data_IF_319540681598
#
_entry.id   IF_319540681598
#
_cell.length_a   1.000
_cell.length_b   1.000
_cell.length_c   1.000
_cell.angle_alpha   90.00
_cell.angle_beta   90.00
_cell.angle_gamma   90.00
#
_symmetry.space_group_name_H-M   'P 1'
#
loop_
_entity.id
_entity.type
_entity.pdbx_description
1 polymer ?
#
# COMPACT_ATOMS: atom_id res chain seq x y z
N UNK A 1 -36.89 4.25 22.34
CA UNK A 1 -36.49 5.72 22.99
C UNK A 1 -35.44 6.45 21.78
N UNK A 2 -34.65 5.60 20.62
CA UNK A 2 -33.82 6.34 19.99
C UNK A 2 -34.83 6.84 18.83
N UNK A 3 -35.85 6.18 18.66
CA UNK A 3 -36.96 6.37 17.60
C UNK A 3 -37.69 7.57 17.53
N UNK A 4 -37.62 8.66 18.20
CA UNK A 4 -38.03 10.31 18.15
C UNK A 4 -37.19 11.26 17.25
N UNK A 5 -36.14 10.87 16.79
CA UNK A 5 -35.43 12.12 15.82
C UNK A 5 -36.27 11.93 14.32
N UNK A 6 -37.10 13.10 14.68
CA UNK A 6 -37.30 13.52 13.02
C UNK A 6 -36.45 13.18 11.91
N UNK A 7 -36.45 12.89 10.99
CA UNK A 7 -35.48 12.45 9.67
C UNK A 7 -34.84 13.59 9.48
N UNK A 8 -35.07 14.72 9.59
CA UNK A 8 -34.69 15.67 9.40
C UNK A 8 -33.30 16.40 10.19
N UNK A 9 -33.54 16.32 11.60
CA UNK A 9 -32.87 15.91 12.68
C UNK A 9 -31.49 14.76 12.33
N UNK A 10 -32.26 13.50 12.11
CA UNK A 10 -30.83 12.27 12.05
C UNK A 10 -30.05 12.93 10.81
N UNK A 11 -30.56 13.83 9.99
CA UNK A 11 -29.48 13.89 8.80
C UNK A 11 -28.60 14.81 9.06
N UNK A 12 -29.20 16.00 9.80
CA UNK A 12 -28.26 17.25 10.49
C UNK A 12 -26.85 16.33 10.92
N UNK A 13 -27.42 15.54 11.94
CA UNK A 13 -26.15 14.67 13.04
C UNK A 13 -25.21 14.08 11.83
N UNK A 14 -25.95 13.18 11.54
CA UNK A 14 -25.01 12.45 9.94
C UNK A 14 -24.29 13.85 9.06
N UNK A 15 -24.67 14.64 8.71
CA UNK A 15 -23.69 15.26 8.37
C UNK A 15 -23.00 16.16 8.95
N UNK A 16 -23.15 16.38 10.28
CA UNK A 16 -21.80 17.36 10.93
C UNK A 16 -21.07 15.75 10.83
N UNK A 17 -21.11 14.82 11.82
CA UNK A 17 -20.27 13.46 11.38
C UNK A 17 -19.20 13.05 10.53
N UNK A 18 -20.17 13.58 9.59
CA UNK A 18 -19.33 13.01 8.21
C UNK A 18 -18.06 14.11 8.39
N UNK A 19 -18.93 15.29 7.82
CA UNK A 19 -17.42 16.34 7.79
C UNK A 19 -16.89 16.74 8.40
N UNK A 20 -16.94 16.15 9.91
CA UNK A 20 -15.78 16.19 10.66
C UNK A 20 -14.51 15.31 10.27
N UNK A 21 -15.06 13.88 10.12
CA UNK A 21 -14.03 12.69 9.78
C UNK A 21 -13.39 13.07 8.49
N UNK A 22 -14.42 13.89 8.01
CA UNK A 22 -13.48 14.17 5.70
C UNK A 22 -12.35 15.27 6.23
N UNK A 23 -12.92 16.30 7.76
CA UNK A 23 -11.83 17.42 7.63
C UNK A 23 -10.46 16.57 8.54
N UNK A 24 -10.63 15.42 9.29
CA UNK A 24 -9.26 14.51 9.57
C UNK A 24 -8.82 13.84 8.48
N UNK A 25 -9.33 13.82 7.33
CA UNK A 25 -9.22 12.24 5.89
C UNK A 25 -8.19 13.65 5.38
N UNK A 26 -8.76 15.00 5.14
CA UNK A 26 -7.73 15.98 4.43
C UNK A 26 -6.38 16.46 5.53
N UNK A 27 -6.79 16.39 6.60
CA UNK A 27 -5.71 16.49 7.12
C UNK A 27 -4.66 15.25 6.57
N UNK A 28 -5.03 13.98 7.08
CA UNK A 28 -4.46 12.80 6.47
C UNK A 28 -3.32 12.93 4.80
N UNK A 29 -4.23 13.20 4.09
CA UNK A 29 -4.30 13.80 2.62
C UNK A 29 -2.94 14.80 2.37
N UNK A 30 -3.40 15.57 3.10
CA UNK A 30 -2.18 16.77 3.45
C UNK A 30 -0.89 16.80 3.90
N UNK A 31 -1.00 16.36 4.98
CA UNK A 31 0.07 15.36 5.61
C UNK A 31 1.10 14.22 4.41
N UNK A 32 0.01 13.55 4.36
CA UNK A 32 0.59 12.59 3.47
C UNK A 32 1.13 12.81 1.72
N UNK A 33 0.57 13.76 1.22
CA UNK A 33 1.16 14.67 -0.01
C UNK A 33 2.64 15.78 0.65
N UNK A 34 2.17 15.89 1.38
CA UNK A 34 3.85 16.92 1.84
C UNK A 34 4.84 16.04 2.17
N UNK A 35 4.70 14.86 2.96
CA UNK A 35 5.49 13.64 3.12
C UNK A 35 6.39 13.21 1.97
N UNK A 36 5.27 12.86 1.09
CA UNK A 36 5.57 12.36 -0.22
C UNK A 36 6.15 13.61 -1.01
N UNK A 37 6.55 14.64 -0.76
CA UNK A 37 6.67 15.65 -1.47
C UNK A 37 8.14 16.18 -1.13
N UNK A 38 8.69 16.13 -0.05
CA UNK A 38 9.31 16.57 0.19
C UNK A 38 10.53 15.29 0.99
N UNK A 39 10.04 14.20 1.03
CA UNK A 39 10.76 12.93 1.50
C UNK A 39 11.93 12.63 -0.10
N UNK A 40 12.93 11.75 -0.08
CA UNK A 40 13.68 11.48 -0.95
C UNK A 40 13.01 9.87 -1.27
N UNK A 41 11.81 9.74 -0.68
CA UNK A 41 10.51 8.87 -1.50
C UNK A 41 10.67 8.88 -3.20
N UNK A 42 10.76 10.29 -3.59
CA UNK A 42 10.67 10.37 -5.23
C UNK A 42 11.12 8.89 -5.63
N UNK A 43 12.59 8.67 -5.26
CA UNK A 43 13.35 7.18 -6.05
C UNK A 43 12.73 6.02 -6.40
N UNK A 44 11.69 5.88 -5.30
CA UNK A 44 11.66 4.71 -4.69
C UNK A 44 10.27 4.03 -4.32
N UNK A 45 9.47 5.24 -3.76
CA UNK A 45 8.34 4.96 -3.66
C UNK A 45 7.19 5.23 -4.11
N UNK A 46 6.81 4.69 -5.80
CA UNK A 46 6.05 4.68 -6.55
C UNK A 46 4.67 5.15 -7.10
N UNK A 47 4.85 6.13 -8.28
CA UNK A 47 3.63 7.14 -8.66
C UNK A 47 2.69 6.43 -8.37
N UNK A 48 2.17 4.89 -8.49
CA UNK A 48 1.76 4.34 -7.87
C UNK A 48 0.70 4.35 -6.77
N UNK A 49 1.43 4.84 -5.59
CA UNK A 49 0.76 5.06 -4.74
C UNK A 49 0.41 6.44 -3.45
N UNK A 50 1.16 7.31 -5.16
CA UNK A 50 0.49 8.86 -5.20
C UNK A 50 -0.85 8.80 -5.88
N UNK A 51 -1.03 8.11 -6.99
CA UNK A 51 -2.17 7.87 -7.64
C UNK A 51 -3.00 6.92 -6.46
N UNK A 52 -3.03 6.35 -6.30
CA UNK A 52 -4.13 5.58 -5.28
C UNK A 52 -4.60 6.49 -4.08
N UNK A 53 -3.17 7.38 -3.15
CA UNK A 53 -4.19 8.42 -2.62
C UNK A 53 -4.79 9.69 -3.27
N UNK A 54 -4.51 9.97 -4.31
CA UNK A 54 -5.19 10.75 -4.74
C UNK A 54 -7.04 10.60 -5.55
N UNK A 55 -6.59 9.12 -5.66
CA UNK A 55 -8.09 8.62 -6.24
C UNK A 55 -8.61 8.21 -5.10
N UNK A 56 -8.16 7.95 -3.82
CA UNK A 56 -8.76 7.48 -2.57
C UNK A 56 -9.58 8.81 -2.39
N UNK A 57 -8.74 9.87 -2.42
CA UNK A 57 -9.39 11.25 -1.89
C UNK A 57 -10.04 12.00 -2.79
N UNK A 58 -9.78 11.76 -3.95
CA UNK A 58 -11.10 11.98 -4.93
C UNK A 58 -12.78 11.55 -4.77
N UNK A 59 -12.61 10.67 -4.77
CA UNK A 59 -13.70 9.38 -4.26
C UNK A 59 -14.05 9.96 -3.32
N UNK A 60 -13.72 10.10 -2.14
CA UNK A 60 -14.03 10.74 -0.90
C UNK A 60 -14.73 11.86 -0.87
N UNK A 61 -14.21 12.69 -1.56
CA UNK A 61 -14.55 14.10 -1.65
C UNK A 61 -15.51 14.43 -2.61
N UNK A 62 -15.99 13.64 -3.89
CA UNK A 62 -17.21 13.44 -4.50
C UNK A 62 -18.53 12.78 -3.43
N UNK A 63 -17.60 11.94 -2.95
CA UNK A 63 -19.16 11.26 -1.70
C UNK A 63 -19.59 12.35 -0.96
N UNK A 64 -18.57 13.39 -0.48
CA UNK A 64 -19.19 14.36 1.22
C UNK A 64 -19.33 15.34 0.54
N UNK A 65 -18.98 15.81 -1.19
CA UNK A 65 -20.14 17.21 -1.68
C UNK A 65 -20.79 17.29 -2.36
N UNK A 66 -21.50 15.54 -3.05
CA UNK A 66 -22.60 15.34 -3.40
C UNK A 66 -23.17 15.08 -2.51
N UNK A 67 -23.09 14.57 -0.72
CA UNK A 67 -24.14 14.68 -0.01
C UNK A 67 -24.28 16.35 0.17
N UNK A 68 -24.27 16.93 0.79
CA UNK A 68 -23.55 18.36 1.32
C UNK A 68 -24.65 18.62 0.24
N UNK A 69 -24.12 18.87 -1.10
CA UNK A 69 -25.55 19.68 -2.42
C UNK A 69 -26.77 19.07 -2.13
N UNK A 70 -26.88 17.59 -2.01
CA UNK A 70 -28.59 17.47 -1.21
C UNK A 70 -28.67 17.51 -0.84
N UNK A 71 -28.01 17.83 0.81
CA UNK A 71 -29.02 18.18 1.86
C UNK A 71 -28.85 19.56 2.06
N UNK A 72 -28.07 20.58 1.26
CA UNK A 72 -28.38 21.91 0.62
C UNK A 72 -29.88 22.05 0.13
N UNK A 73 -29.98 21.36 -1.17
CA UNK A 73 -31.11 21.39 -1.99
C UNK A 73 -32.52 21.17 -1.06
N UNK A 74 -32.60 20.07 -0.37
CA UNK A 74 -33.44 19.26 0.81
C UNK A 74 -33.58 20.25 2.00
N UNK A 75 -32.77 20.96 1.85
CA UNK A 75 -32.72 22.30 3.52
C UNK A 75 -33.08 23.41 3.06
N UNK A 76 -32.31 23.94 2.14
CA UNK A 76 -32.70 25.51 1.82
C UNK A 76 -33.02 25.88 0.92
N UNK A 77 -33.08 25.05 -0.73
CA UNK A 77 -33.90 25.16 -1.60
C UNK A 77 -35.28 24.44 -1.86
N UNK A 78 -35.65 23.64 -1.14
CA UNK A 78 -37.48 23.21 -1.21
C UNK A 78 -37.84 23.32 0.40
N UNK A 79 -37.35 24.15 1.18
CA UNK A 79 -37.88 24.26 2.43
C UNK A 79 -38.88 25.55 2.66
N UNK A 80 -38.88 26.51 1.29
CA UNK A 80 -39.50 27.30 0.78
C UNK A 80 -40.57 26.79 -0.20
N UNK A 81 -41.10 25.82 -1.03
CA UNK A 81 -41.98 25.84 -1.52
C UNK A 81 -41.84 24.86 -2.84
N UNK A 82 -43.06 23.80 -3.00
CA UNK A 82 -42.98 22.94 -4.29
C UNK A 82 -42.23 21.88 -4.19
N UNK A 83 -42.27 20.45 -2.89
CA UNK A 83 -41.82 19.65 -3.77
C UNK A 83 -43.52 18.42 -3.63
N UNK A 84 -44.12 18.10 -3.89
CA UNK A 84 -44.99 16.71 -3.76
C UNK A 84 -44.74 16.19 -2.23
N UNK A 85 -45.54 16.54 -1.34
CA UNK A 85 -44.74 15.62 0.11
C UNK A 85 -44.26 16.53 1.03
N UNK A 86 -43.53 17.51 0.22
CA UNK A 86 -42.51 18.53 0.98
C UNK A 86 -40.95 17.87 1.55
N UNK A 87 -40.08 18.22 1.60
CA UNK A 87 -38.68 17.88 2.36
C UNK A 87 -38.80 16.95 2.73
N UNK A 88 -39.23 16.35 3.89
CA UNK A 88 -39.64 14.68 4.19
C UNK A 88 -39.22 13.89 3.09
N UNK A 89 -40.03 14.00 1.92
CA UNK A 89 -40.50 13.25 0.75
C UNK A 89 -38.86 13.06 -0.13
N UNK A 90 -38.07 14.57 -0.19
CA UNK A 90 -37.51 14.59 -1.35
C UNK A 90 -36.05 13.67 -0.62
N UNK A 91 -35.81 13.58 0.93
CA UNK A 91 -35.22 12.76 1.99
C UNK A 91 -35.38 11.56 1.27
N UNK A 92 -36.80 11.36 1.09
CA UNK A 92 -37.02 9.50 0.90
C UNK A 92 -37.06 9.00 -0.27
N UNK A 93 -36.81 10.22 -1.30
CA UNK A 93 -36.37 9.69 -2.71
C UNK A 93 -34.82 9.44 -3.04
N UNK A 94 -34.61 8.42 -3.38
CA UNK A 94 -33.56 7.82 -2.97
C UNK A 94 -33.17 6.88 -4.63
N UNK A 95 -33.61 7.57 -5.33
CA UNK A 95 -32.92 7.04 -7.06
C UNK A 95 -32.55 8.89 -7.59
N UNK A 96 -32.52 9.67 -7.01
CA UNK A 96 -32.02 10.97 -7.57
C UNK A 96 -30.73 10.81 -7.90
N UNK A 97 -30.23 11.16 -9.25
CA UNK A 97 -29.11 10.93 -9.89
C UNK A 97 -27.46 11.25 -9.07
N UNK A 98 -28.05 11.92 -7.65
CA UNK A 98 -27.16 12.40 -6.53
C UNK A 98 -26.96 11.22 -5.46
N UNK A 99 -27.99 10.19 -5.58
CA UNK A 99 -28.11 9.32 -4.85
C UNK A 99 -26.19 7.65 -5.32
N UNK A 100 -26.92 7.99 -6.95
CA UNK A 100 -27.01 7.18 -7.61
C UNK A 100 -25.01 7.33 -7.48
N UNK A 101 -24.79 8.53 -7.51
CA UNK A 101 -23.35 8.79 -7.79
C UNK A 101 -22.69 9.25 -6.82
N UNK A 102 -23.34 9.04 -5.56
CA UNK A 102 -22.88 8.90 -3.89
C UNK A 102 -22.11 7.37 -3.87
N UNK A 103 -23.18 6.59 -4.36
CA UNK A 103 -22.93 5.11 -4.49
C UNK A 103 -21.62 4.68 -4.97
N UNK A 104 -21.88 4.92 -6.41
CA UNK A 104 -20.95 4.95 -7.12
C UNK A 104 -19.32 5.18 -6.66
N UNK A 105 -19.78 6.49 -5.99
CA UNK A 105 -18.02 7.12 -5.09
C UNK A 105 -17.59 6.12 -4.13
N UNK A 106 -18.82 5.84 -3.63
CA UNK A 106 -18.24 4.83 -2.72
C UNK A 106 -17.81 3.61 -2.76
N UNK A 107 -19.00 2.89 -3.74
CA UNK A 107 -18.03 1.53 -4.49
C UNK A 107 -16.48 1.66 -5.21
N UNK A 108 -16.03 2.51 -5.59
CA UNK A 108 -15.36 2.73 -6.43
C UNK A 108 -13.76 3.55 -5.50
N UNK A 109 -14.44 3.65 -4.28
CA UNK A 109 -13.63 4.14 -2.59
C UNK A 109 -13.24 2.77 -2.39
N UNK A 110 -13.94 1.90 -1.82
CA UNK A 110 -13.89 0.96 -1.10
C UNK A 110 -13.51 -0.21 -2.33
N UNK A 111 -13.59 -0.61 -3.60
CA UNK A 111 -12.61 -1.35 -4.21
C UNK A 111 -11.60 -1.21 -4.82
N UNK A 112 -10.91 0.32 -4.53
CA UNK A 112 -9.83 0.78 -4.31
C UNK A 112 -8.80 0.57 -3.91
N UNK A 113 -9.41 0.09 -2.26
CA UNK A 113 -9.48 0.42 -0.40
C UNK A 113 -8.48 -0.76 -1.01
N UNK A 114 -9.57 -1.87 -1.22
CA UNK A 114 -9.46 -3.44 -1.08
C UNK A 114 -8.29 -3.88 -2.03
N UNK A 115 -8.00 -3.41 -3.37
CA UNK A 115 -7.25 -3.08 -4.39
C UNK A 115 -5.65 -3.03 -3.60
N UNK A 116 -5.37 -2.06 -3.08
CA UNK A 116 -4.23 -1.63 -2.24
C UNK A 116 -4.21 -2.67 -1.15
N UNK A 117 -4.66 -3.11 -0.31
CA UNK A 117 -4.79 -4.27 0.43
C UNK A 117 -3.96 -5.60 0.13
N UNK A 118 -4.49 -5.86 -1.17
CA UNK A 118 -4.43 -6.74 -1.87
C UNK A 118 -2.96 -6.76 -2.87
N UNK A 119 -2.89 -5.95 -3.17
CA UNK A 119 -1.44 -5.42 -3.60
C UNK A 119 -0.23 -5.85 -2.80
N UNK A 120 0.06 -5.04 -1.18
CA UNK A 120 0.41 -5.23 -0.23
C UNK A 120 0.79 -6.63 -0.01
N UNK A 121 -0.08 -7.07 0.23
CA UNK A 121 -0.23 -8.94 0.48
C UNK A 121 0.83 -9.03 -0.83
N UNK A 122 0.43 -8.95 -2.18
CA UNK A 122 0.96 -9.48 -3.21
C UNK A 122 2.80 -9.39 -3.40
N UNK A 123 3.11 -7.95 -3.08
CA UNK A 123 4.01 -7.70 -2.81
C UNK A 123 5.39 -8.40 -1.91
N UNK A 124 4.50 -8.70 -0.97
CA UNK A 124 5.31 -9.68 0.06
C UNK A 124 5.44 -10.84 0.08
N UNK A 125 4.02 -11.53 -0.49
CA UNK A 125 4.59 -12.80 -0.60
C UNK A 125 4.88 -13.19 -1.99
N UNK A 126 5.45 -12.22 -3.11
CA UNK A 126 5.74 -12.85 -4.71
C UNK A 126 5.49 -14.21 -5.32
N UNK A 127 3.99 -14.48 -4.49
CA UNK A 127 3.30 -15.62 -5.13
C UNK A 127 2.33 -15.27 -5.65
N UNK A 128 1.60 -15.28 -6.67
CA UNK A 128 0.28 -15.40 -7.29
C UNK A 128 -0.83 -16.15 -6.60
N UNK A 129 -0.58 -17.28 -6.02
CA UNK A 129 -1.78 -18.29 -5.79
C UNK A 129 -2.15 -18.04 -4.30
N UNK A 130 -1.26 -17.56 -3.51
CA UNK A 130 -1.77 -17.05 -2.06
C UNK A 130 -2.51 -16.18 -2.05
N UNK A 131 -2.47 -15.11 -2.98
CA UNK A 131 -3.67 -13.81 -3.10
C UNK A 131 -4.33 -13.95 -4.21
N UNK A 132 -4.77 -15.19 -5.00
CA UNK A 132 -5.57 -15.45 -5.40
C UNK A 132 -7.01 -15.51 -4.79
N UNK A 133 -7.24 -16.26 -3.27
CA UNK A 133 -8.59 -15.83 -3.10
C UNK A 133 -8.72 -14.45 -2.55
N UNK A 134 -7.93 -13.89 -1.77
CA UNK A 134 -8.45 -12.38 -2.29
C UNK A 134 -8.79 -11.27 -3.28
N UNK A 135 -8.71 -11.66 -4.71
CA UNK A 135 -9.07 -11.16 -5.81
C UNK A 135 -10.30 -11.53 -6.32
N UNK A 136 -10.88 -13.24 -5.97
CA UNK A 136 -11.40 -13.31 -6.17
C UNK A 136 -13.05 -12.93 -4.93
N UNK A 137 -12.92 -12.39 -4.21
CA UNK A 137 -13.53 -11.66 -3.33
C UNK A 137 -13.61 -10.57 -3.66
N UNK A 138 -12.37 -9.93 -4.16
CA UNK A 138 -12.78 -8.57 -4.57
C UNK A 138 -13.19 -8.38 -5.91
N UNK A 139 -13.76 -9.37 -6.58
CA UNK A 139 -14.04 -9.42 -7.64
C UNK A 139 -15.49 -9.64 -7.64
N UNK A 140 -16.25 -10.65 -6.69
CA UNK A 140 -16.92 -10.59 -6.26
C UNK A 140 -17.95 -9.19 -5.38
N UNK A 141 -17.30 -8.49 -4.89
CA UNK A 141 -17.29 -7.15 -4.05
C UNK A 141 -18.02 -6.22 -5.29
N UNK A 142 -17.10 -6.26 -6.31
CA UNK A 142 -17.46 -5.68 -7.74
C UNK A 142 -18.77 -5.75 -8.37
N UNK A 143 -19.18 -7.32 -8.15
CA UNK A 143 -20.38 -7.78 -9.03
C UNK A 143 -21.75 -7.50 -8.11
N UNK A 144 -21.20 -7.50 -6.80
CA UNK A 144 -22.24 -7.01 -5.41
C UNK A 144 -22.90 -6.03 -5.88
N UNK A 145 -21.65 -4.87 -5.79
CA UNK A 145 -21.83 -3.35 -5.48
C UNK A 145 -22.78 -2.82 -7.00
N UNK A 146 -22.22 -3.67 -8.48
CA UNK A 146 -23.11 -3.44 -9.46
C UNK A 146 -24.70 -3.90 -9.47
N UNK A 147 -24.51 -4.77 -8.55
CA UNK A 147 -26.21 -5.93 -8.72
C UNK A 147 -26.91 -4.90 -7.67
N UNK A 148 -26.12 -4.25 -6.77
CA UNK A 148 -27.02 -3.21 -5.56
C UNK A 148 -27.87 -2.32 -6.14
N UNK A 149 -26.87 -1.49 -7.38
CA UNK A 149 -27.03 -0.22 -8.06
C UNK A 149 -28.04 -0.42 -9.31
N UNK A 150 -28.48 -1.96 -9.72
CA UNK A 150 -28.93 -1.98 -10.91
C UNK A 150 -30.22 -2.75 -10.11
N UNK A 151 -30.50 -2.88 -8.96
CA UNK A 151 -31.81 -3.20 -8.07
C UNK A 151 -32.46 -2.23 -7.15
N UNK A 152 -31.41 -0.74 -7.18
CA UNK A 152 -31.90 0.19 -6.69
C UNK A 152 -32.35 1.12 -7.77
N UNK A 153 -32.19 1.21 -9.03
CA UNK A 153 -32.84 1.33 -10.36
C UNK A 153 -34.02 0.83 -10.78
N UNK A 154 -34.49 -0.11 -9.97
CA UNK A 154 -35.47 -0.73 -10.73
C UNK A 154 -36.40 -0.96 -9.87
N UNK A 155 -36.57 -0.04 -8.53
CA UNK A 155 -36.88 -0.48 -7.05
C UNK A 155 -37.84 0.83 -7.32
N UNK A 156 -39.12 1.10 -6.73
CA UNK A 156 -39.87 1.91 -6.02
C UNK A 156 -38.99 3.10 -5.25
N UNK A 157 -39.17 4.38 -5.52
CA UNK A 157 -38.05 5.51 -5.46
C UNK A 157 -38.30 6.11 -4.03
N UNK A 158 -38.39 5.01 -2.96
CA UNK A 158 -38.57 5.25 -1.30
C UNK A 158 -37.76 4.82 -0.52
N UNK A 159 -37.69 5.57 0.36
CA UNK A 159 -36.70 4.56 1.84
C UNK A 159 -36.87 3.04 1.63
N UNK A 160 -38.68 3.01 2.06
CA UNK A 160 -38.54 1.51 1.83
C UNK A 160 -38.07 0.80 0.46
N UNK A 161 -37.74 1.20 -0.46
CA UNK A 161 -37.28 0.90 -1.61
C UNK A 161 -35.81 0.36 -1.28
N UNK A 162 -35.16 0.53 -0.65
CA UNK A 162 -33.89 0.74 -0.39
C UNK A 162 -34.13 -0.40 0.57
N UNK A 163 -34.69 -0.65 1.50
CA UNK A 163 -34.94 -2.08 2.39
C UNK A 163 -35.82 -2.89 1.73
N UNK A 164 -35.98 -3.23 0.18
CA UNK A 164 -36.28 -3.80 -0.56
C UNK A 164 -35.54 -5.24 -0.20
N UNK A 165 -36.01 -6.29 -0.13
CA UNK A 165 -35.36 -7.64 0.06
C UNK A 165 -34.23 -8.05 -0.84
N UNK A 166 -33.93 -7.41 -2.06
CA UNK A 166 -33.22 -7.61 -3.52
C UNK A 166 -31.90 -6.53 -2.85
N UNK A 167 -32.17 -5.52 -2.39
CA UNK A 167 -31.16 -3.66 -2.93
C UNK A 167 -30.87 -4.43 -1.37
N UNK A 168 -30.95 -5.17 -0.19
CA UNK A 168 -30.26 -5.43 0.96
C UNK A 168 -29.40 -6.66 0.66
N UNK A 169 -29.98 -7.27 0.10
CA UNK A 169 -29.08 -8.61 -0.18
C UNK A 169 -27.91 -8.29 -0.90
N UNK A 170 -28.10 -7.53 -1.91
CA UNK A 170 -26.73 -6.71 -2.47
C UNK A 170 -25.51 -6.01 -1.50
N UNK A 171 -26.59 -5.30 -1.36
CA UNK A 171 -25.48 -4.33 -0.01
C UNK A 171 -25.04 -5.37 1.59
N UNK A 172 -25.68 -6.25 2.32
CA UNK A 172 -24.97 -6.69 2.73
C UNK A 172 -24.56 -8.22 2.33
N UNK A 173 -24.11 -8.56 1.17
CA UNK A 173 -23.02 -9.58 0.28
C UNK A 173 -22.19 -8.37 -0.40
N UNK A 174 -22.00 -7.17 -0.66
CA UNK A 174 -20.83 -6.51 -0.63
C UNK A 174 -20.50 -6.18 0.66
N UNK A 175 -20.98 -5.67 1.73
CA UNK A 175 -20.63 -5.43 2.83
C UNK A 175 -19.65 -6.89 3.73
N UNK A 176 -20.17 -7.88 3.24
CA UNK A 176 -19.26 -8.52 3.98
C UNK A 176 -18.53 -9.50 2.82
N UNK A 177 -17.88 -9.24 1.85
CA UNK A 177 -17.00 -9.79 0.99
C UNK A 177 -15.78 -8.84 0.93
N UNK A 178 -16.42 -7.31 1.19
CA UNK A 178 -15.22 -6.31 1.35
C UNK A 178 -14.69 -6.27 2.97
N UNK A 179 -15.39 -6.90 4.12
CA UNK A 179 -14.85 -7.38 5.41
C UNK A 179 -14.42 -8.73 5.05
N UNK A 180 -14.59 -9.59 4.22
CA UNK A 180 -13.91 -10.92 4.10
C UNK A 180 -12.30 -10.74 3.23
N UNK A 181 -12.62 -9.88 2.41
CA UNK A 181 -10.92 -9.67 1.40
C UNK A 181 -10.20 -8.82 2.55
N UNK A 182 -10.66 -8.10 3.00
CA UNK A 182 -10.16 -6.81 4.00
C UNK A 182 -8.94 -7.96 4.97
N UNK A 183 -10.20 -8.47 5.96
CA UNK A 183 -9.72 -9.61 6.90
C UNK A 183 -8.80 -10.64 6.27
N UNK A 184 -9.10 -11.46 5.26
CA UNK A 184 -8.14 -12.66 4.91
C UNK A 184 -7.00 -11.64 4.54
N UNK A 185 -6.55 -10.89 3.55
CA UNK A 185 -5.43 -9.42 2.92
C UNK A 185 -4.89 -9.06 4.51
N UNK A 186 -4.91 -8.96 5.42
CA UNK A 186 -4.25 -8.65 6.13
C UNK A 186 -4.39 -9.80 7.25
N UNK A 187 -4.57 -10.63 7.40
CA UNK A 187 -3.81 -11.87 7.94
C UNK A 187 -3.22 -12.86 6.75
N UNK A 188 -2.77 -12.61 5.88
CA UNK A 188 -2.21 -13.09 5.14
C UNK A 188 -0.61 -11.99 5.20
N UNK A 189 -0.84 -10.77 5.19
CA UNK A 189 0.14 -9.94 5.25
C UNK A 189 0.70 -10.20 6.68
N UNK A 190 -0.11 -10.26 7.81
CA UNK A 190 0.72 -10.46 9.65
C UNK A 190 1.55 -11.43 9.31
N UNK A 191 0.68 -13.00 8.77
CA UNK A 191 1.12 -14.14 8.80
C UNK A 191 2.21 -14.06 7.64
N UNK A 192 2.51 -13.73 7.06
CA UNK A 192 4.20 -13.64 5.79
C UNK A 192 5.11 -12.41 7.50
N UNK A 193 4.43 -11.29 7.76
CA UNK A 193 5.42 -10.84 8.62
C UNK A 193 6.12 -11.57 9.23
N UNK A 194 5.30 -12.45 10.06
CA UNK A 194 5.46 -13.03 11.26
C UNK A 194 6.64 -14.66 11.11
N UNK A 195 6.15 -15.18 9.72
CA UNK A 195 7.16 -15.93 8.98
C UNK A 195 8.60 -15.39 8.67
N UNK A 196 8.72 -14.63 8.15
CA UNK A 196 9.80 -13.70 7.73
C UNK A 196 10.85 -13.38 8.72
N UNK A 197 9.80 -12.89 10.17
CA UNK A 197 10.83 -12.75 10.94
C UNK A 197 11.36 -13.67 11.94
N UNK A 198 10.39 -15.17 11.73
CA UNK A 198 11.31 -16.59 12.37
C UNK A 198 11.68 -17.12 11.89
N UNK A 199 11.98 -16.74 10.25
CA UNK A 199 12.61 -17.72 9.31
C UNK A 199 14.43 -17.63 9.51
N UNK A 200 14.24 -15.88 9.84
CA UNK A 200 15.25 -14.90 9.51
C UNK A 200 16.26 -14.88 11.23
N UNK A 201 15.84 -15.62 12.33
CA UNK A 201 16.23 -15.73 13.55
C UNK A 201 17.66 -16.07 13.77
N UNK A 202 18.40 -15.15 13.89
CA UNK A 202 19.96 -15.52 14.22
C UNK A 202 20.97 -14.47 14.08
N UNK A 203 21.08 -13.78 12.26
CA UNK A 203 22.08 -13.31 12.35
C UNK A 203 22.02 -11.90 11.53
N UNK A 204 21.04 -11.35 11.43
CA UNK A 204 20.65 -9.89 10.55
C UNK A 204 19.77 -9.13 11.74
N UNK A 205 20.73 -8.82 12.94
CA UNK A 205 20.00 -8.26 14.03
C UNK A 205 19.47 -6.53 13.99
N UNK A 206 20.06 -6.29 12.80
CA UNK A 206 19.92 -4.46 12.39
C UNK A 206 18.75 -4.18 11.59
N UNK A 207 18.00 -4.82 10.33
CA UNK A 207 16.91 -4.93 9.58
C UNK A 207 15.50 -5.05 9.66
N UNK A 208 15.51 -6.15 10.71
CA UNK A 208 14.59 -7.12 11.39
C UNK A 208 13.87 -6.37 12.49
N UNK A 209 14.50 -5.55 13.48
CA UNK A 209 13.55 -4.87 14.27
C UNK A 209 12.83 -3.98 14.05
N UNK A 210 12.64 -3.46 12.35
CA UNK A 210 11.50 -2.93 11.81
C UNK A 210 10.53 -3.54 11.13
N UNK A 211 10.31 -4.73 10.79
CA UNK A 211 8.99 -5.09 10.79
C UNK A 211 8.04 -5.64 11.94
N UNK A 212 8.27 -5.54 12.82
CA UNK A 212 7.38 -5.47 14.36
C UNK A 212 6.61 -4.10 14.14
N UNK A 213 7.30 -3.28 14.76
CA UNK A 213 6.43 -1.94 14.45
C UNK A 213 5.70 -2.04 12.82
N UNK A 214 6.19 -2.42 11.79
CA UNK A 214 5.30 -2.68 10.97
C UNK A 214 4.07 -2.96 10.62
N UNK A 215 4.37 -4.34 11.21
CA UNK A 215 3.42 -5.45 11.49
C UNK A 215 2.65 -4.72 12.53
N UNK A 216 3.02 -4.05 13.52
CA UNK A 216 1.86 -3.16 14.33
C UNK A 216 1.05 -2.29 14.07
N UNK A 217 1.57 -1.92 13.29
CA UNK A 217 0.54 -0.32 12.80
C UNK A 217 -0.23 -1.14 11.38
N UNK A 218 0.21 -1.94 10.91
CA UNK A 218 -0.66 -2.80 9.59
C UNK A 218 -2.16 -3.41 10.71
N UNK A 219 -1.80 -3.93 11.92
CA UNK A 219 -2.61 -4.69 12.41
C UNK A 219 -3.46 -3.71 13.68
N UNK A 220 -3.18 -2.86 13.53
CA UNK A 220 -3.71 -1.43 14.63
C UNK A 220 -4.84 -1.25 13.18
N UNK A 221 -4.22 -0.53 12.59
CA UNK A 221 -4.93 0.48 11.64
C UNK A 221 -6.59 -0.51 10.70
N UNK A 222 -6.17 -1.94 10.36
CA UNK A 222 -6.96 -2.89 9.65
C UNK A 222 -7.37 -3.53 11.11
N UNK A 223 -7.47 -3.29 12.23
CA UNK A 223 -8.61 -3.98 13.18
C UNK A 223 -10.05 -2.60 13.35
N UNK A 224 -8.98 -1.11 13.20
CA UNK A 224 -10.14 -0.03 13.40
C UNK A 224 -10.37 -0.47 12.08
N UNK A 225 -10.75 -0.60 11.20
CA UNK A 225 -11.38 -0.66 9.98
C UNK A 225 -12.69 -1.64 9.95
N UNK A 226 -11.68 -2.66 10.35
CA UNK A 226 -12.62 -4.15 10.76
C UNK A 226 -13.63 -4.12 11.67
N UNK A 227 -13.85 -3.01 12.91
CA UNK A 227 -14.29 -2.45 13.77
C UNK A 227 -15.07 -2.26 12.99
N UNK A 228 -15.25 -0.59 12.62
CA UNK A 228 -15.76 -0.11 11.66
C UNK A 228 -17.17 -0.79 10.58
N UNK A 229 -16.59 -1.42 10.23
CA UNK A 229 -16.93 -2.35 9.13
C UNK A 229 -18.20 -3.32 9.51
N UNK A 230 -17.45 -3.96 10.55
CA UNK A 230 -18.34 -5.02 11.24
C UNK A 230 -19.71 -4.13 12.03
N UNK A 231 -19.54 -3.07 12.76
CA UNK A 231 -20.40 -2.36 13.38
C UNK A 231 -21.68 -2.07 12.73
N UNK A 232 -21.28 -1.62 11.02
CA UNK A 232 -21.99 -1.16 9.86
C UNK A 232 -22.93 -2.43 9.49
N UNK A 233 -22.46 -4.08 9.61
CA UNK A 233 -22.85 -5.15 8.70
C UNK A 233 -23.57 -5.64 10.15
N UNK A 234 -23.27 -5.57 11.19
CA UNK A 234 -24.64 -5.24 12.17
C UNK A 234 -25.83 -4.61 12.17
N UNK A 235 -25.48 -3.05 12.16
CA UNK A 235 -26.83 -2.66 12.04
C UNK A 235 -27.46 -2.87 10.34
N UNK A 236 -26.90 -3.27 9.42
CA UNK A 236 -27.69 -3.62 8.17
C UNK A 236 -28.30 -4.43 8.40
N UNK A 237 -28.00 -5.85 8.94
CA UNK A 237 -28.56 -7.24 9.15
C UNK A 237 -30.25 -6.94 10.18
N UNK A 238 -29.45 -5.92 11.41
CA UNK A 238 -30.59 -5.48 12.39
C UNK A 238 -31.39 -4.85 11.51
N UNK A 239 -31.47 -4.23 10.27
CA UNK A 239 -32.10 -2.86 9.66
C UNK A 239 -32.45 -1.79 10.75
N UNK A 240 -31.39 -1.27 11.50
CA UNK A 240 -30.95 -0.09 12.14
C UNK A 240 -31.35 0.91 11.69
N UNK A 241 -31.56 2.27 11.93
CA UNK A 241 -31.27 3.86 11.38
C UNK A 241 -29.50 4.04 11.47
N UNK A 242 -29.45 3.35 12.63
CA UNK A 242 -27.95 3.51 12.95
C UNK A 242 -27.19 3.18 12.01
N UNK A 243 -27.42 2.70 11.46
CA UNK A 243 -26.72 2.05 9.58
C UNK A 243 -26.15 3.06 9.11
N UNK A 244 -27.44 4.59 9.00
CA UNK A 244 -26.93 5.32 8.28
C UNK A 244 -25.50 5.79 8.79
N UNK A 245 -24.81 6.06 10.15
CA UNK A 245 -24.06 6.76 10.83
C UNK A 245 -22.97 5.95 10.17
N UNK A 246 -22.63 4.88 10.39
CA UNK A 246 -21.22 3.79 10.09
C UNK A 246 -21.67 3.77 8.73
N UNK A 247 -22.36 3.99 7.56
CA UNK A 247 -22.04 3.77 6.64
C UNK A 247 -21.99 4.99 5.48
N UNK A 248 -22.26 6.19 6.40
CA UNK A 248 -22.07 7.88 6.10
C UNK A 248 -20.51 8.20 6.61
N UNK A 249 -20.13 7.19 7.55
CA UNK A 249 -18.63 7.91 7.99
C UNK A 249 -17.83 6.77 7.52
N UNK A 250 -17.72 5.65 6.84
CA UNK A 250 -16.85 4.58 6.18
C UNK A 250 -16.06 4.92 5.27
N UNK A 251 -16.99 5.78 4.43
CA UNK A 251 -15.65 6.67 2.87
C UNK A 251 -14.65 7.68 4.10
N UNK A 252 -14.55 8.25 5.25
CA UNK A 252 -13.23 8.74 5.75
C UNK A 252 -12.83 8.23 6.64
N UNK A 253 -13.20 7.04 6.88
CA UNK A 253 -12.54 5.87 8.04
C UNK A 253 -11.84 5.22 6.72
N UNK A 254 -12.34 4.60 5.91
CA UNK A 254 -11.04 4.25 4.54
C UNK A 254 -9.65 5.50 4.36
N UNK A 255 -10.39 6.42 4.21
CA UNK A 255 -9.04 7.35 3.75
C UNK A 255 -8.62 7.74 5.07
N UNK A 256 -8.50 7.65 6.17
CA UNK A 256 -7.74 8.30 7.06
C UNK A 256 -6.93 6.78 7.48
N UNK A 257 -7.57 5.39 7.68
CA UNK A 257 -6.89 4.57 7.79
C UNK A 257 -5.38 4.15 6.49
N UNK A 258 -6.01 4.62 5.35
CA UNK A 258 -4.83 4.25 4.30
C UNK A 258 -3.89 5.60 4.46
N UNK A 259 -4.42 6.93 4.73
CA UNK A 259 -3.05 7.93 4.96
C UNK A 259 -2.57 7.42 6.13
N UNK A 260 -2.91 7.00 7.25
CA UNK A 260 -2.61 6.45 8.51
C UNK A 260 -0.66 5.70 7.96
N UNK A 261 -1.68 4.22 7.30
CA UNK A 261 -0.57 3.43 6.75
C UNK A 261 0.98 4.11 5.92
N UNK A 262 0.14 4.57 5.44
CA UNK A 262 1.60 5.77 4.72
C UNK A 262 2.31 6.41 5.22
N UNK A 263 1.73 7.66 5.92
CA UNK A 263 2.45 8.22 7.22
C UNK A 263 3.79 7.42 7.49
N UNK A 264 3.09 6.40 8.04
CA UNK A 264 3.94 5.72 9.36
C UNK A 264 4.86 4.74 8.84
N UNK A 265 4.81 4.19 6.70
CA UNK A 265 5.57 4.14 6.39
C UNK A 265 7.29 5.09 5.61
N UNK A 266 6.22 5.83 5.66
CA UNK A 266 6.92 6.96 5.08
C UNK A 266 7.89 7.26 6.32
N UNK A 267 7.41 7.44 7.73
CA UNK A 267 8.24 7.66 9.13
C UNK A 267 9.42 6.60 9.07
N UNK A 268 9.16 5.52 8.94
CA UNK A 268 9.86 3.97 9.32
C UNK A 268 11.14 4.42 8.50
N UNK A 269 10.92 4.92 7.07
CA UNK A 269 12.06 4.86 5.84
C UNK A 269 12.70 6.02 6.45
N UNK A 270 12.16 7.12 6.14
CA UNK A 270 13.05 8.72 6.93
C UNK A 270 13.68 7.74 8.01
N UNK A 271 13.46 7.37 9.05
CA UNK A 271 14.13 6.80 10.14
C UNK A 271 15.51 5.77 9.78
N UNK A 272 15.09 5.36 8.34
CA UNK A 272 16.37 3.86 7.92
C UNK A 272 17.08 5.18 7.29
N UNK A 273 16.70 6.01 6.63
CA UNK A 273 17.60 7.08 6.14
C UNK A 273 18.87 7.87 6.76
N UNK A 274 17.99 8.37 8.18
CA UNK A 274 18.88 8.86 9.18
C UNK A 274 19.69 8.27 9.93
N UNK A 275 19.33 6.98 9.79
CA UNK A 275 20.46 5.86 10.88
C UNK A 275 21.44 5.28 9.79
N UNK A 276 21.15 5.43 8.77
CA UNK A 276 22.23 4.80 7.63
C UNK A 276 23.08 5.96 7.50
N UNK A 277 22.77 7.16 7.73
CA UNK A 277 23.52 8.41 7.86
C UNK A 277 24.46 8.69 9.35
N UNK A 278 23.82 8.08 9.70
CA UNK A 278 24.49 8.29 11.61
C UNK A 278 25.67 7.05 11.56
N UNK A 279 25.43 6.17 11.08
CA UNK A 279 25.90 4.86 11.14
C UNK A 279 27.76 4.91 9.65
N UNK A 280 27.16 5.60 8.56
CA UNK A 280 28.09 6.24 7.74
C UNK A 280 29.49 7.16 8.10
N UNK A 281 28.53 7.94 9.07
CA UNK A 281 29.46 9.15 9.53
C UNK A 281 30.64 8.46 11.05
N UNK A 282 29.79 7.32 11.32
CA UNK A 282 30.79 6.33 12.61
C UNK A 282 31.60 5.72 12.50
N UNK A 283 31.38 5.54 10.79
CA UNK A 283 32.10 4.08 10.14
C UNK A 283 33.69 5.03 9.56
N UNK A 284 33.52 6.14 9.76
CA UNK A 284 34.64 7.02 8.88
C UNK A 284 35.81 7.29 10.08
N UNK A 285 35.71 6.61 10.96
CA UNK A 285 36.02 7.19 12.30
C UNK A 285 37.74 6.08 12.38
N UNK A 286 38.01 5.05 11.61
CA UNK A 286 38.93 4.11 11.53
C UNK A 286 39.90 3.46 11.21
N UNK A 287 40.31 4.64 9.76
CA UNK A 287 40.95 4.02 8.55
C UNK A 287 42.56 4.89 9.36
N UNK A 288 43.20 4.44 9.80
CA UNK A 288 44.34 5.00 9.71
C UNK A 288 45.02 6.28 10.07
N UNK A 289 45.75 6.63 11.30
CA UNK A 289 46.33 8.26 11.51
C UNK A 289 48.10 6.97 11.74
N UNK A 290 48.72 6.51 10.57
CA UNK A 290 49.53 6.63 10.85
C UNK A 290 50.71 7.76 9.64
N UNK A 291 50.76 8.92 9.98
CA UNK A 291 51.29 9.55 9.78
C UNK A 291 52.66 9.77 9.64
N UNK A 292 53.27 9.23 9.51
CA UNK A 292 54.91 9.90 9.09
C UNK A 292 55.11 10.94 9.07
N UNK A 293 55.74 12.06 9.70
CA UNK A 293 56.21 13.19 9.57
C UNK A 293 57.10 13.54 9.27
N UNK A 294 58.03 14.27 8.35
CA UNK A 294 59.40 14.26 8.17
C UNK A 294 60.16 15.54 8.36
N UNK A 295 61.38 15.39 8.34
CA UNK A 295 62.46 17.19 9.07
C UNK A 295 63.81 16.09 9.54
N UNK A 296 64.78 16.38 8.59
CA UNK A 296 65.29 17.08 7.91
C UNK A 296 66.74 17.32 7.52
N UNK A 297 67.03 18.08 6.61
CA UNK A 297 68.03 18.10 5.09
C UNK A 297 69.46 17.72 6.13
N UNK A 298 70.37 16.57 5.18
CA UNK A 298 71.54 17.31 5.35
C UNK A 298 72.21 16.37 3.83
N UNK A 299 72.82 17.17 2.86
CA UNK A 299 73.43 16.73 1.32
C UNK A 299 74.25 15.69 1.77
N UNK A 300 74.20 14.39 0.49
CA UNK A 300 75.13 14.51 -0.43
C UNK A 300 74.95 12.92 -1.10
N UNK A 301 75.44 13.61 -3.33
CA UNK A 301 75.89 12.84 -3.87
C UNK A 301 75.13 11.20 -3.62
N UNK A 302 74.40 11.13 -5.16
CA UNK A 302 75.11 11.82 -6.77
C UNK A 302 74.07 10.86 -7.56
N UNK A 303 73.84 11.41 -8.74
CA UNK A 303 73.28 11.21 -9.83
C UNK A 303 72.97 10.03 -10.39
N UNK A 304 72.23 9.61 -10.80
CA UNK A 304 71.38 9.61 -12.30
C UNK A 304 70.74 8.33 -12.72
N UNK A 305 69.21 8.84 -12.18
CA UNK A 305 68.10 7.91 -13.51
C UNK A 305 68.25 6.66 -13.85
N UNK A 306 66.86 6.04 -14.04
CA UNK A 306 66.33 5.25 -14.15
C UNK A 306 66.18 4.40 -15.81
N UNK A 307 66.20 2.66 -15.42
CA UNK A 307 66.33 1.75 -16.53
C UNK A 307 65.49 0.72 -16.16
N UNK A 308 64.34 1.09 -17.48
CA UNK A 308 63.56 0.14 -16.73
C UNK A 308 63.43 -1.01 -17.92
N UNK A 309 62.75 -2.60 -17.58
CA UNK A 309 62.78 -3.70 -18.47
C UNK A 309 63.68 -4.87 -18.14
N UNK A 310 63.15 -6.22 -18.11
CA UNK A 310 63.39 -7.14 -19.43
C UNK A 310 62.86 -8.14 -18.53
N UNK A 311 61.43 -8.53 -19.13
CA UNK A 311 61.16 -9.75 -20.41
C UNK A 311 62.12 -10.80 -20.00
N UNK A 312 61.41 -11.88 -19.74
CA UNK A 312 61.90 -13.32 -19.62
C UNK A 312 61.98 -14.31 -21.01
N UNK A 313 62.66 -15.10 -21.47
CA UNK A 313 63.16 -16.25 -22.16
C UNK A 313 64.53 -17.10 -22.05
N UNK A 314 64.01 -18.27 -21.91
CA UNK A 314 64.56 -19.18 -22.28
C UNK A 314 65.72 -20.46 -21.30
N UNK A 315 65.31 -21.44 -20.82
CA UNK A 315 65.44 -22.23 -21.26
C UNK A 315 66.62 -22.68 -21.47
N UNK A 316 67.34 -23.49 -20.74
CA UNK A 316 68.44 -23.57 -19.99
C UNK A 316 68.45 -25.50 -21.07
N UNK A 317 69.66 -25.64 -21.73
CA UNK A 317 69.51 -26.50 -22.41
C UNK A 317 71.42 -26.78 -21.94
N UNK A 318 71.45 -27.91 -21.54
CA UNK A 318 73.04 -28.21 -20.81
C UNK A 318 72.57 -29.15 -19.67
N UNK A 319 73.22 -30.34 -19.34
CA UNK A 319 73.74 -31.60 -19.98
C UNK A 319 74.51 -32.58 -18.92
N UNK A 320 74.27 -33.74 -19.37
CA UNK A 320 74.84 -34.66 -18.78
C UNK A 320 74.31 -35.61 -17.09
N UNK A 321 73.88 -36.38 -17.22
CA UNK A 321 74.52 -37.71 -16.79
C UNK A 321 73.33 -39.09 -17.12
N UNK A 322 74.42 -40.09 -17.60
CA UNK A 322 74.03 -41.41 -17.67
C UNK A 322 73.64 -42.02 -16.64
N UNK A 323 72.22 -42.85 -17.30
CA UNK A 323 72.64 -44.51 -17.06
C UNK A 323 71.27 -44.73 -17.60
N UNK A 324 71.17 -46.33 -18.24
CA UNK A 324 70.42 -47.22 -17.99
C UNK A 324 68.70 -47.46 -18.32
N UNK A 325 68.67 -48.12 -19.51
CA UNK A 325 67.08 -48.75 -19.17
C UNK A 325 66.03 -48.70 -20.57
N UNK A 326 66.38 -49.16 -21.42
CA UNK A 326 65.93 -50.37 -21.74
C UNK A 326 64.54 -49.56 -22.49
N UNK A 327 63.49 -50.13 -23.67
CA UNK A 327 62.16 -50.36 -24.15
C UNK A 327 61.75 -49.47 -24.88
N UNK A 328 61.92 -49.61 -26.54
CA UNK A 328 60.98 -50.18 -27.71
C UNK A 328 59.79 -49.34 -27.93
N UNK A 329 59.47 -49.09 -29.13
CA UNK A 329 58.26 -48.81 -30.03
C UNK A 329 57.42 -47.91 -29.57
N UNK A 330 56.90 -46.70 -30.61
CA UNK A 330 56.56 -47.41 -32.02
C UNK A 330 56.32 -46.13 -32.58
N UNK A 331 56.05 -45.64 -33.96
CA UNK A 331 55.48 -45.12 -34.82
C UNK A 331 54.94 -43.85 -34.59
N UNK A 332 55.23 -43.28 -35.67
CA UNK A 332 54.64 -42.85 -37.09
C UNK A 332 52.97 -42.66 -36.99
N UNK A 333 52.33 -41.11 -37.63
CA UNK A 333 53.12 -41.06 -38.84
C UNK A 333 51.53 -39.50 -39.00
N UNK A 334 51.71 -38.81 -39.87
CA UNK A 334 50.79 -37.58 -40.54
C UNK A 334 50.20 -36.95 -39.76
N UNK A 335 49.79 -35.47 -39.85
CA UNK A 335 49.45 -35.04 -41.27
C UNK A 335 48.10 -35.03 -41.45
N UNK A 336 46.93 -34.61 -41.71
CA UNK A 336 47.00 -32.62 -42.16
C UNK A 336 45.53 -32.44 -42.47
N UNK A 337 45.33 -30.86 -42.78
CA UNK A 337 44.36 -30.81 -42.85
C UNK A 337 42.68 -31.05 -42.85
N UNK A 338 41.88 -29.80 -42.24
CA UNK A 338 41.15 -29.11 -42.63
C UNK A 338 40.31 -27.78 -41.55
N UNK A 339 40.78 -26.52 -42.05
CA UNK A 339 39.79 -25.47 -42.70
C UNK A 339 38.37 -25.79 -43.05
N UNK A 340 37.42 -25.33 -42.45
CA UNK A 340 36.79 -24.02 -42.69
C UNK A 340 35.82 -23.83 -41.53
N UNK A 341 35.59 -22.54 -41.51
CA UNK A 341 33.75 -21.50 -41.02
C UNK A 341 34.64 -21.18 -39.32
#
# INVERSE_FOLDING_TARGET
MADSLSPENAQYVLAVFEVFLYGISVLGFMLTLWTLVRGKLWSQVNKLVLFFAVFLFAFQTMYTVVGIRRRYQGFVTLSGSSYPGGPAAFFENVTTTAVLLRNVSWDLQVALGDAIVIWRAYVVWQTPWIVAPPIVIWVGFIVAAVGELLSMRDTVPSIEGLFAPSVQAWSTAALALTMSCNLLSTFLLAYRLWKLENETGGSRVNNMSMLKPLMVVVLDTGLLYSVWVFVAFITDVLGSRFEYVFDNSLPSIISIVFFTVLLRIAWMQNLRARKGIADSRFGTGTATLSTFSPRERRSLDMRSQPVQIRIGHLKDRSGTEHESATDTQKEETNSQIFRDV
#
